data_IF_368304111131
#
_entry.id   IF_368304111131
#
_cell.length_a   1.000
_cell.length_b   1.000
_cell.length_c   1.000
_cell.angle_alpha   90.00
_cell.angle_beta   90.00
_cell.angle_gamma   90.00
#
_symmetry.space_group_name_H-M   'P 1'
#
loop_
_entity.id
_entity.type
_entity.pdbx_description
1 polymer ?
#
# COMPACT_ATOMS: atom_id res chain seq x y z
N UNK A 1 43.82 6.97 35.85
CA UNK A 1 43.62 7.37 34.32
C UNK A 1 42.58 5.97 33.60
N UNK A 2 41.30 6.31 33.38
CA UNK A 2 40.67 5.26 32.63
C UNK A 2 38.88 6.00 32.26
N UNK A 3 38.54 6.21 31.20
CA UNK A 3 37.28 7.03 31.39
C UNK A 3 37.51 8.25 30.74
N UNK A 4 38.77 8.99 29.75
CA UNK A 4 38.57 9.45 28.82
C UNK A 4 37.82 9.25 27.46
N UNK A 5 38.01 8.34 27.25
CA UNK A 5 37.63 8.10 26.15
C UNK A 5 36.71 6.66 25.31
N UNK A 6 36.04 6.54 26.69
CA UNK A 6 34.72 5.42 26.20
C UNK A 6 33.71 5.37 25.85
N UNK A 7 33.00 6.50 26.14
CA UNK A 7 31.36 6.67 26.28
C UNK A 7 31.60 7.34 24.64
N UNK A 8 31.33 8.62 24.46
CA UNK A 8 31.78 9.54 23.74
C UNK A 8 32.97 8.86 22.16
N UNK A 9 33.80 7.69 22.29
CA UNK A 9 34.28 6.99 20.88
C UNK A 9 32.89 6.05 20.60
N UNK A 10 32.60 5.17 21.32
CA UNK A 10 31.53 4.25 21.22
C UNK A 10 30.80 5.00 20.07
N UNK A 11 29.79 6.28 20.97
CA UNK A 11 28.70 6.77 20.18
C UNK A 11 28.94 7.27 18.76
N UNK A 12 30.07 8.00 18.64
CA UNK A 12 31.15 8.33 17.35
C UNK A 12 30.92 6.98 16.47
N UNK A 13 31.30 6.00 17.19
CA UNK A 13 31.61 4.62 16.00
C UNK A 13 29.76 4.06 15.65
N UNK A 14 29.49 4.68 16.67
CA UNK A 14 27.73 3.73 16.54
C UNK A 14 26.91 4.78 15.70
N UNK A 15 27.17 6.38 15.62
CA UNK A 15 27.06 6.84 14.67
C UNK A 15 27.60 6.52 13.04
N UNK A 16 28.59 6.92 13.02
CA UNK A 16 29.44 6.37 11.98
C UNK A 16 28.65 4.99 10.97
N UNK A 17 28.52 4.25 11.96
CA UNK A 17 27.98 2.96 10.82
C UNK A 17 26.46 3.29 10.77
N UNK A 18 25.55 4.05 11.62
CA UNK A 18 24.42 4.24 11.00
C UNK A 18 24.34 5.41 10.01
N UNK A 19 24.83 5.97 9.74
CA UNK A 19 25.52 6.58 8.63
C UNK A 19 25.43 6.22 7.23
N UNK A 20 26.57 5.43 7.44
CA UNK A 20 27.42 4.54 6.19
C UNK A 20 25.82 3.22 5.67
N UNK A 21 25.53 2.56 6.83
CA UNK A 21 24.30 1.89 6.69
C UNK A 21 23.10 2.34 5.67
N UNK A 22 23.08 3.78 6.57
CA UNK A 22 22.04 4.48 5.64
C UNK A 22 22.40 5.04 3.96
N UNK A 23 23.02 5.71 3.62
CA UNK A 23 23.99 5.73 2.48
C UNK A 23 24.02 4.34 1.18
N UNK A 24 23.97 3.20 2.41
CA UNK A 24 24.03 2.11 1.41
C UNK A 24 22.87 1.80 0.76
N UNK A 25 21.53 1.53 1.97
CA UNK A 25 20.12 1.37 1.63
C UNK A 25 19.55 2.43 0.74
N UNK A 26 20.48 3.81 0.98
CA UNK A 26 19.36 4.31 -0.29
C UNK A 26 20.10 4.30 -1.44
N UNK A 27 21.70 3.88 -1.90
CA UNK A 27 22.20 3.50 -2.92
C UNK A 27 21.51 2.18 -3.49
N UNK A 28 21.10 1.31 -2.68
CA UNK A 28 20.33 0.02 -3.33
C UNK A 28 18.89 0.85 -3.47
N UNK A 29 18.20 1.41 -3.21
CA UNK A 29 17.12 1.94 -3.90
C UNK A 29 17.16 2.51 -5.13
N UNK A 30 18.17 3.47 -4.84
CA UNK A 30 18.43 4.24 -6.27
C UNK A 30 18.80 3.25 -7.40
N UNK A 31 19.30 2.37 -7.33
CA UNK A 31 19.76 1.34 -7.85
C UNK A 31 19.11 0.24 -8.97
N UNK A 32 17.74 0.26 -7.72
CA UNK A 32 16.41 -1.19 -8.33
C UNK A 32 15.94 -0.75 -9.14
N UNK A 33 15.85 -1.43 -9.78
CA UNK A 33 14.77 -1.79 -11.20
C UNK A 33 14.30 -2.81 -11.82
N UNK A 34 13.30 -2.96 -12.59
CA UNK A 34 13.19 -4.45 -13.30
C UNK A 34 14.05 -4.36 -14.15
N UNK A 35 15.30 -4.09 -14.58
CA UNK A 35 16.42 -4.49 -15.37
C UNK A 35 17.45 -5.04 -14.32
N UNK A 36 17.53 -4.15 -13.18
CA UNK A 36 18.92 -4.64 -12.08
C UNK A 36 18.63 -5.41 -11.17
N UNK A 37 16.78 -5.86 -11.20
CA UNK A 37 16.73 -6.48 -10.00
C UNK A 37 17.13 -8.14 -9.28
N UNK A 38 17.31 -8.74 -10.18
CA UNK A 38 18.24 -10.37 -10.46
C UNK A 38 19.60 -9.66 -9.58
N UNK A 39 20.72 -8.78 -9.79
CA UNK A 39 21.70 -8.80 -9.71
C UNK A 39 21.70 -7.66 -7.85
N UNK A 40 20.85 -6.80 -8.21
CA UNK A 40 20.82 -5.91 -6.71
C UNK A 40 19.83 -7.09 -6.00
N UNK A 41 19.28 -7.73 -6.29
CA UNK A 41 18.67 -8.73 -4.63
C UNK A 41 20.07 -9.46 -4.49
N UNK A 42 20.57 -9.44 -5.24
CA UNK A 42 21.51 -10.98 -4.91
C UNK A 42 23.14 -9.97 -4.01
N UNK A 43 23.12 -8.96 -4.40
CA UNK A 43 24.14 -7.86 -3.61
C UNK A 43 23.41 -7.70 -2.35
N UNK A 44 22.09 -7.47 -1.90
CA UNK A 44 21.33 -6.77 -1.32
C UNK A 44 21.93 -8.19 0.07
N UNK A 45 20.91 -9.60 -0.62
CA UNK A 45 21.28 -10.59 0.08
C UNK A 45 23.16 -10.79 0.78
N UNK A 46 23.79 -10.41 0.03
CA UNK A 46 24.69 -10.63 0.54
C UNK A 46 25.77 -9.19 1.61
N UNK A 47 25.29 -8.00 1.39
CA UNK A 47 25.43 -6.68 2.37
C UNK A 47 24.52 -7.16 3.53
N UNK A 48 23.54 -7.69 3.28
CA UNK A 48 22.52 -8.24 4.72
C UNK A 48 22.98 -8.93 5.81
N UNK A 49 23.81 -9.63 5.56
CA UNK A 49 24.88 -10.73 6.09
C UNK A 49 25.77 -9.21 7.13
N UNK A 50 26.72 -9.03 6.60
CA UNK A 50 27.49 -7.92 6.53
C UNK A 50 26.72 -7.13 7.68
N UNK A 51 25.24 -6.59 7.30
CA UNK A 51 24.61 -5.82 8.29
C UNK A 51 24.16 -6.34 10.01
N UNK A 52 23.72 -7.28 9.32
CA UNK A 52 23.38 -8.31 10.73
C UNK A 52 24.29 -8.41 11.53
N UNK A 53 25.60 -8.50 11.35
CA UNK A 53 26.88 -8.68 12.01
C UNK A 53 27.65 -7.43 12.63
N UNK A 54 27.61 -6.44 12.00
CA UNK A 54 27.85 -4.87 12.28
C UNK A 54 27.01 -3.93 13.37
N UNK A 55 25.28 -4.65 12.93
CA UNK A 55 24.48 -4.02 14.05
C UNK A 55 24.70 -4.81 15.35
N UNK A 56 24.90 -5.93 15.34
CA UNK A 56 25.39 -6.76 16.65
C UNK A 56 26.80 -5.86 17.39
N UNK A 57 27.72 -6.02 16.44
CA UNK A 57 29.15 -5.34 17.29
C UNK A 57 29.23 -4.17 17.58
N UNK A 58 28.38 -3.34 17.14
CA UNK A 58 27.98 -1.96 17.36
C UNK A 58 26.75 -2.15 18.57
N UNK A 59 26.77 -3.20 19.33
CA UNK A 59 25.41 -3.21 20.32
C UNK A 59 23.88 -2.60 19.74
N UNK A 60 23.68 -2.81 18.29
CA UNK A 60 22.05 -2.54 18.00
C UNK A 60 21.49 -4.04 18.20
N UNK A 61 20.85 -4.41 19.02
CA UNK A 61 20.43 -5.93 19.40
C UNK A 61 19.15 -5.73 18.57
N UNK A 62 18.43 -4.98 18.46
CA UNK A 62 17.04 -4.69 17.65
C UNK A 62 16.95 -4.88 16.25
N UNK A 63 17.93 -3.80 15.93
CA UNK A 63 18.65 -3.89 14.42
C UNK A 63 18.74 -4.99 13.81
N UNK A 64 19.98 -5.27 14.54
CA UNK A 64 20.30 -6.64 14.22
C UNK A 64 19.38 -8.03 13.89
N UNK A 65 18.29 -8.08 15.07
CA UNK A 65 16.74 -8.84 14.80
C UNK A 65 16.44 -8.81 13.54
N UNK A 66 15.65 -7.30 13.16
CA UNK A 66 15.05 -6.92 12.36
C UNK A 66 15.78 -6.92 10.94
N UNK A 67 17.14 -6.73 10.87
CA UNK A 67 17.98 -7.27 9.53
C UNK A 67 17.92 -8.84 9.36
N UNK A 68 17.85 -9.32 10.25
CA UNK A 68 17.60 -11.07 10.34
C UNK A 68 16.13 -11.23 9.77
N UNK A 69 15.26 -10.89 10.49
CA UNK A 69 14.05 -10.91 9.74
C UNK A 69 13.94 -10.19 8.11
N UNK A 70 14.39 -9.27 8.05
CA UNK A 70 14.56 -8.89 6.48
C UNK A 70 15.40 -9.89 5.67
N UNK A 71 16.35 -10.42 5.97
CA UNK A 71 17.04 -11.64 5.11
C UNK A 71 16.31 -12.74 5.10
N UNK A 72 15.60 -13.35 6.11
CA UNK A 72 14.35 -14.11 5.67
C UNK A 72 13.43 -14.05 4.61
N UNK A 73 13.25 -13.03 5.12
CA UNK A 73 11.80 -12.32 4.01
C UNK A 73 12.20 -11.87 2.55
N UNK A 74 13.71 -11.87 2.66
CA UNK A 74 13.95 -11.28 1.33
C UNK A 74 13.63 -12.49 0.18
N UNK A 75 13.63 -13.56 0.18
CA UNK A 75 13.02 -13.91 -0.65
C UNK A 75 11.47 -14.14 -0.95
N UNK A 76 10.92 -13.47 -0.24
CA UNK A 76 9.54 -13.31 -1.03
C UNK A 76 9.09 -11.89 -1.24
N UNK A 77 10.33 -10.96 -1.59
CA UNK A 77 9.70 -10.33 -2.40
C UNK A 77 9.90 -10.39 -3.79
N UNK A 78 8.84 -9.96 -4.95
CA UNK A 78 8.92 -10.41 -6.02
C UNK A 78 8.80 -9.64 -7.07
N UNK A 79 9.35 -8.66 -6.59
CA UNK A 79 10.06 -7.25 -7.74
C UNK A 79 10.74 -5.94 -6.87
N UNK A 80 11.01 -5.11 -7.51
CA UNK A 80 11.43 -3.48 -7.08
C UNK A 80 10.45 -3.01 -6.00
N UNK A 81 9.13 -3.59 -6.89
CA UNK A 81 8.36 -2.11 -6.38
C UNK A 81 7.81 -2.94 -4.92
N UNK A 82 8.37 -4.03 -4.61
CA UNK A 82 7.70 -4.84 -3.31
C UNK A 82 8.92 -4.27 -1.76
N UNK A 83 10.43 -4.48 -2.80
CA UNK A 83 11.77 -4.50 -1.98
C UNK A 83 12.08 -3.01 -1.53
N UNK A 84 11.89 -2.17 -2.70
CA UNK A 84 11.64 -0.55 -2.37
C UNK A 84 10.88 -0.03 -1.16
N UNK A 85 10.14 -0.11 -0.74
CA UNK A 85 9.39 -0.02 0.34
C UNK A 85 9.98 -0.32 1.42
N UNK A 86 10.37 -1.77 1.70
CA UNK A 86 11.11 -2.75 2.53
C UNK A 86 12.80 -1.51 2.86
N UNK A 87 13.37 -1.75 1.77
CA UNK A 87 14.53 -1.00 1.90
C UNK A 87 14.75 0.47 2.80
N UNK A 88 13.41 1.58 1.99
CA UNK A 88 13.06 2.75 3.01
C UNK A 88 12.64 2.82 4.25
N UNK A 89 11.34 1.31 4.56
CA UNK A 89 11.35 1.44 5.85
C UNK A 89 12.79 1.22 6.69
N UNK A 90 13.54 -0.10 6.91
CA UNK A 90 14.96 -0.44 6.86
C UNK A 90 15.72 1.31 7.15
N UNK A 91 15.91 1.74 6.35
CA UNK A 91 16.83 3.89 6.23
C UNK A 91 15.77 4.56 7.32
N UNK A 92 14.73 4.83 7.53
CA UNK A 92 13.71 5.48 8.69
C UNK A 92 13.75 4.60 9.78
N UNK A 93 14.30 3.35 10.22
CA UNK A 93 15.01 2.81 11.53
C UNK A 93 15.97 2.97 11.34
N UNK A 94 16.54 3.47 10.69
CA UNK A 94 18.19 3.55 11.45
C UNK A 94 17.93 5.27 10.92
N UNK A 95 17.10 6.01 10.60
CA UNK A 95 17.46 7.61 10.81
C UNK A 95 16.78 7.79 12.61
N UNK A 96 15.94 7.14 12.57
CA UNK A 96 15.03 6.75 14.32
C UNK A 96 16.02 6.65 14.98
N UNK A 97 17.25 5.69 14.66
CA UNK A 97 17.86 5.65 15.76
C UNK A 97 19.00 6.42 15.89
N UNK A 98 19.70 6.90 14.54
CA UNK A 98 20.19 8.19 15.08
C UNK A 98 19.33 9.35 15.39
N UNK A 99 18.15 9.63 15.29
CA UNK A 99 17.68 10.93 16.33
C UNK A 99 17.71 10.32 17.94
N UNK A 100 17.14 9.33 18.19
CA UNK A 100 16.68 8.90 19.54
C UNK A 100 17.86 8.04 20.29
N UNK A 101 18.90 7.86 19.42
CA UNK A 101 20.39 7.51 20.13
C UNK A 101 19.79 6.12 21.16
N UNK A 102 18.90 5.23 20.76
CA UNK A 102 18.46 4.19 21.31
C UNK A 102 17.75 2.89 20.53
N UNK A 103 18.47 2.25 20.54
CA UNK A 103 18.00 0.82 19.93
C UNK A 103 16.95 0.23 21.26
N UNK A 104 15.83 0.03 21.26
CA UNK A 104 14.39 -0.69 22.03
C UNK A 104 13.25 -1.52 21.05
N UNK A 105 12.89 -2.01 21.68
CA UNK A 105 12.11 -2.70 21.38
C UNK A 105 10.73 -1.85 20.94
N UNK A 106 10.54 -0.69 21.52
CA UNK A 106 9.30 -0.29 21.20
C UNK A 106 9.38 0.80 19.91
N UNK A 107 10.76 1.22 20.13
CA UNK A 107 11.24 1.70 17.97
C UNK A 107 11.63 0.60 17.11
N UNK A 108 11.87 -0.28 17.43
CA UNK A 108 11.51 -1.85 16.50
C UNK A 108 9.96 -1.92 15.80
N UNK A 109 9.38 -2.08 16.89
CA UNK A 109 7.63 -2.41 16.45
C UNK A 109 7.53 -1.57 15.66
N UNK A 110 7.53 -0.19 15.58
CA UNK A 110 7.65 0.83 14.84
C UNK A 110 7.42 0.50 13.28
N UNK A 111 8.81 -0.13 12.99
CA UNK A 111 9.34 -0.52 11.88
C UNK A 111 8.96 -1.90 11.33
N UNK A 112 7.77 -2.61 11.36
CA UNK A 112 7.86 -4.45 11.41
C UNK A 112 7.69 -4.00 9.82
N UNK A 113 7.93 -5.49 9.19
CA UNK A 113 8.27 -5.72 7.80
C UNK A 113 7.51 -6.27 7.90
N UNK A 114 6.38 -5.68 6.45
CA UNK A 114 5.34 -6.12 6.14
C UNK A 114 5.61 -6.79 4.77
N UNK A 115 5.62 -7.95 4.35
CA UNK A 115 5.67 -8.26 3.23
C UNK A 115 4.07 -8.31 2.59
N UNK A 116 3.73 -7.48 1.47
CA UNK A 116 2.66 -8.05 1.01
C UNK A 116 2.68 -8.90 0.25
N UNK A 117 2.31 -10.10 0.54
CA UNK A 117 2.52 -11.68 0.06
C UNK A 117 2.15 -11.36 -1.51
N UNK A 118 2.71 -11.25 -2.56
CA UNK A 118 2.22 -11.61 -3.51
C UNK A 118 1.27 -12.74 -4.20
N UNK A 119 0.29 -12.70 -3.35
CA UNK A 119 -1.03 -13.52 -3.60
C UNK A 119 -1.96 -12.58 -5.05
N UNK A 120 -2.34 -13.52 -5.52
CA UNK A 120 -3.55 -13.13 -6.35
C UNK A 120 -4.88 -12.52 -5.59
N UNK A 121 -4.97 -11.47 -6.31
CA UNK A 121 -6.38 -10.90 -5.12
C UNK A 121 -6.81 -10.86 -6.43
N UNK A 122 -8.01 -10.98 -5.53
CA UNK A 122 -9.60 -11.32 -6.36
C UNK A 122 -10.24 -9.97 -6.21
N UNK A 123 -10.98 -9.42 -7.24
CA UNK A 123 -11.73 -8.56 -7.50
C UNK A 123 -12.41 -8.46 -8.03
N UNK A 124 -13.74 -7.53 -7.99
CA UNK A 124 -15.31 -7.61 -8.59
C UNK A 124 -14.80 -6.77 -9.97
N UNK A 125 -15.17 -7.08 -11.43
CA UNK A 125 -15.16 -6.08 -12.55
C UNK A 125 -16.65 -5.46 -12.13
N UNK A 126 -16.64 -4.32 -12.40
CA UNK A 126 -17.63 -3.40 -12.43
C UNK A 126 -17.24 -2.37 -13.33
N UNK A 127 -18.90 -1.98 -14.05
CA UNK A 127 -18.66 -0.56 -15.34
C UNK A 127 -19.83 0.36 -14.90
N UNK A 128 -19.42 1.55 -14.86
CA UNK A 128 -20.39 2.58 -14.81
C UNK A 128 -20.13 3.58 -16.44
N UNK A 129 -21.49 3.26 -17.12
CA UNK A 129 -21.85 4.04 -18.30
C UNK A 129 -20.21 3.47 -19.21
N UNK A 130 -19.09 3.81 -19.74
CA UNK A 130 -18.16 3.28 -20.67
C UNK A 130 -16.71 2.90 -19.81
N UNK A 131 -16.87 3.75 -18.33
CA UNK A 131 -15.99 3.46 -17.63
C UNK A 131 -15.58 2.52 -16.77
N UNK A 132 -14.84 1.61 -16.64
CA UNK A 132 -14.46 0.00 -16.24
C UNK A 132 -13.41 0.50 -14.91
N UNK A 133 -14.03 -0.43 -13.58
CA UNK A 133 -13.05 -0.40 -12.35
C UNK A 133 -13.14 -1.58 -11.77
N UNK A 134 -12.68 -1.97 -10.32
CA UNK A 134 -12.27 -3.38 -10.12
C UNK A 134 -12.72 -2.96 -8.40
N UNK A 135 -13.28 -3.80 -7.87
CA UNK A 135 -13.60 -3.54 -6.03
C UNK A 135 -13.02 -4.85 -5.53
N UNK A 136 -11.73 -4.92 -4.75
CA UNK A 136 -10.94 -5.65 -4.05
C UNK A 136 -12.68 -6.50 -3.87
N UNK A 137 -12.67 -8.24 -3.89
CA UNK A 137 -13.82 -8.73 -3.54
C UNK A 137 -13.79 -9.08 -1.75
N UNK A 138 -12.79 -8.68 -1.36
CA UNK A 138 -12.88 -8.84 -0.13
C UNK A 138 -13.76 -7.64 0.66
N UNK A 139 -13.63 -6.73 -0.03
CA UNK A 139 -14.80 -5.49 0.45
C UNK A 139 -16.26 -5.38 0.08
N UNK A 140 -16.31 -6.60 -1.00
CA UNK A 140 -17.96 -6.67 -1.63
C UNK A 140 -19.08 -7.29 -0.31
N UNK A 141 -19.94 -7.02 0.06
CA UNK A 141 -20.66 -8.09 0.73
C UNK A 141 -21.61 -8.72 -0.62
N UNK A 142 -22.14 -7.64 -1.34
CA UNK A 142 -23.11 -8.55 -2.27
C UNK A 142 -23.66 -7.73 -3.27
N UNK A 143 -24.32 -7.73 -4.81
CA UNK A 143 -24.58 -7.01 -5.70
C UNK A 143 -26.15 -6.69 -5.48
N UNK A 144 -26.56 -6.32 -5.60
CA UNK A 144 -27.87 -6.03 -5.26
C UNK A 144 -28.73 -5.13 -6.80
N UNK A 145 -30.08 -5.50 -6.83
CA UNK A 145 -30.82 -4.86 -7.74
C UNK A 145 -31.14 -3.46 -7.59
N UNK A 146 -31.53 -2.66 -8.48
CA UNK A 146 -31.72 -1.00 -7.64
C UNK A 146 -32.54 -1.45 -6.83
N UNK A 147 -32.74 -0.45 -6.00
CA UNK A 147 -33.78 0.01 -5.05
C UNK A 147 -33.88 1.48 -4.69
N UNK A 148 -35.03 2.04 -4.31
CA UNK A 148 -35.57 3.81 -4.38
C UNK A 148 -34.35 4.38 -3.34
N UNK A 149 -34.17 5.62 -4.04
CA UNK A 149 -32.85 6.79 -2.97
C UNK A 149 -33.70 7.34 -2.61
N UNK A 150 -33.42 7.33 -1.09
CA UNK A 150 -33.82 8.32 -0.35
C UNK A 150 -32.62 9.36 0.19
N UNK A 151 -32.89 10.62 -0.35
CA UNK A 151 -32.20 11.70 -0.32
C UNK A 151 -32.39 12.19 0.89
N UNK A 152 -30.78 12.56 1.16
CA UNK A 152 -30.07 13.07 2.76
C UNK A 152 -30.65 14.62 2.89
N UNK A 153 -31.24 14.95 4.06
CA UNK A 153 -31.53 16.69 4.45
C UNK A 153 -30.62 17.48 3.32
N UNK A 154 -29.61 17.51 3.72
CA UNK A 154 -28.18 18.17 3.81
C UNK A 154 -27.41 17.26 2.60
N UNK A 155 -27.33 17.88 1.15
CA UNK A 155 -26.34 17.27 0.55
C UNK A 155 -24.64 17.10 0.44
N UNK A 156 -24.23 16.34 0.52
CA UNK A 156 -23.01 15.70 0.95
C UNK A 156 -22.19 15.95 -0.87
N UNK A 157 -21.60 16.29 -1.01
CA UNK A 157 -20.11 16.18 -2.25
C UNK A 157 -19.91 14.54 -1.95
N UNK A 158 -20.00 13.89 -3.29
CA UNK A 158 -19.67 12.39 -3.10
C UNK A 158 -20.77 11.34 -2.51
N UNK A 159 -22.07 12.19 -2.29
CA UNK A 159 -23.39 11.17 -1.32
C UNK A 159 -24.70 11.53 -2.28
N UNK A 160 -25.02 10.85 -3.18
CA UNK A 160 -26.31 10.51 -3.59
C UNK A 160 -27.06 10.56 -2.54
N UNK A 161 -27.53 9.32 -1.15
CA UNK A 161 -28.54 9.37 -0.35
C UNK A 161 -27.94 8.25 0.08
N UNK A 162 -29.21 7.38 0.73
CA UNK A 162 -29.45 6.15 1.47
C UNK A 162 -30.32 4.70 1.08
N UNK A 163 -30.46 3.68 0.89
CA UNK A 163 -30.85 2.61 0.85
C UNK A 163 -31.13 1.79 1.92
N UNK A 164 -32.75 1.49 2.12
CA UNK A 164 -32.53 0.42 2.54
C UNK A 164 -32.12 -1.17 2.39
N UNK A 165 -31.81 -1.52 3.59
CA UNK A 165 -30.44 -2.89 3.02
C UNK A 165 -30.27 -3.60 4.16
N UNK A 166 -31.33 -4.63 4.60
CA UNK A 166 -31.34 -5.59 5.36
C UNK A 166 -31.83 -4.68 6.94
N UNK A 167 -32.74 -3.65 7.38
CA UNK A 167 -32.59 -2.76 8.44
C UNK A 167 -31.44 -1.91 8.61
N UNK A 168 -30.63 -1.57 7.42
CA UNK A 168 -30.14 -0.57 7.72
C UNK A 168 -29.95 0.47 6.91
N UNK A 169 -29.61 1.62 7.18
CA UNK A 169 -29.76 2.57 6.09
C UNK A 169 -28.54 2.77 5.30
N UNK A 170 -28.06 1.95 3.81
CA UNK A 170 -26.85 2.62 3.86
C UNK A 170 -26.79 3.61 2.35
N UNK A 171 -25.32 4.56 2.89
CA UNK A 171 -25.05 5.56 2.22
C UNK A 171 -24.92 4.73 0.58
N UNK A 172 -25.26 6.08 -0.44
CA UNK A 172 -24.83 5.77 -1.92
C UNK A 172 -23.83 6.81 -2.14
N UNK A 173 -22.74 6.35 -2.59
CA UNK A 173 -21.75 7.15 -2.83
C UNK A 173 -21.81 7.40 -4.59
N UNK A 174 -21.55 8.56 -4.78
CA UNK A 174 -21.42 9.01 -6.36
C UNK A 174 -20.35 9.02 -6.55
N UNK A 175 -19.98 7.90 -7.42
CA UNK A 175 -18.69 8.06 -8.45
C UNK A 175 -18.17 9.17 -9.48
N UNK A 176 -19.50 9.57 -9.54
CA UNK A 176 -19.60 10.84 -10.68
C UNK A 176 -18.95 12.13 -10.43
N UNK A 177 -19.15 12.56 -9.10
CA UNK A 177 -18.50 13.23 -7.99
C UNK A 177 -17.04 13.50 -8.06
N UNK A 178 -16.27 12.56 -8.19
CA UNK A 178 -15.22 11.77 -8.23
C UNK A 178 -14.72 11.68 -9.99
N UNK A 179 -15.39 12.37 -11.18
CA UNK A 179 -14.85 12.14 -12.61
C UNK A 179 -15.29 11.11 -13.13
N UNK A 180 -16.11 9.95 -12.66
CA UNK A 180 -16.90 9.35 -13.35
C UNK A 180 -17.76 9.99 -14.23
N UNK A 181 -18.13 9.41 -15.47
CA UNK A 181 -19.04 9.64 -16.42
C UNK A 181 -20.32 9.63 -15.60
N UNK A 182 -21.61 10.19 -16.00
CA UNK A 182 -22.50 10.05 -15.43
C UNK A 182 -23.31 9.07 -15.83
N UNK A 183 -24.17 8.48 -14.71
CA UNK A 183 -24.74 6.81 -15.10
C UNK A 183 -26.17 7.67 -15.93
N UNK A 184 -26.73 7.13 -17.37
CA UNK A 184 -27.87 7.98 -17.60
C UNK A 184 -28.48 6.94 -17.86
N UNK A 185 -28.04 5.67 -17.46
CA UNK A 185 -29.68 4.37 -17.85
C UNK A 185 -30.02 4.19 -16.17
N UNK A 186 -31.35 3.95 -16.48
CA UNK A 186 -31.78 3.36 -15.06
C UNK A 186 -32.42 2.09 -14.95
N UNK A 187 -31.22 1.69 -15.65
CA UNK A 187 -30.87 0.03 -15.08
C UNK A 187 -29.74 0.05 -15.04
N UNK A 188 -29.34 -0.21 -13.46
CA UNK A 188 -28.20 -0.36 -12.63
C UNK A 188 -28.83 -1.07 -11.51
N UNK A 189 -27.24 -1.73 -10.56
CA UNK A 189 -27.18 -2.54 -9.66
C UNK A 189 -26.58 -1.33 -8.43
N UNK A 190 -26.74 -1.95 -7.42
CA UNK A 190 -26.29 -1.35 -5.91
C UNK A 190 -24.91 -2.50 -5.77
N UNK A 191 -23.75 -2.24 -5.78
CA UNK A 191 -22.69 -2.99 -5.08
C UNK A 191 -22.24 -2.69 -3.58
N UNK A 192 -22.51 -3.37 -2.68
CA UNK A 192 -22.82 -3.36 -1.53
C UNK A 192 -21.41 -3.37 -0.84
N UNK A 193 -20.76 -2.53 -0.37
CA UNK A 193 -19.57 -2.85 0.10
C UNK A 193 -19.08 -2.53 1.62
N UNK A 194 -18.77 -3.45 2.20
CA UNK A 194 -18.00 -3.13 3.73
C UNK A 194 -16.39 -2.76 4.23
N UNK A 195 -15.78 -2.28 4.33
CA UNK A 195 -14.60 -1.30 5.08
C UNK A 195 -14.45 -0.95 6.58
N UNK A 196 -14.00 -2.24 7.51
CA UNK A 196 -13.72 -1.61 8.61
C UNK A 196 -15.04 -1.75 9.35
N UNK A 197 -16.29 -2.67 8.93
CA UNK A 197 -17.85 -2.50 9.99
C UNK A 197 -18.25 -1.09 9.30
N UNK A 198 -18.08 -0.38 8.44
CA UNK A 198 -18.68 0.63 7.36
C UNK A 198 -19.20 0.19 6.28
N UNK A 199 -20.47 0.48 6.10
CA UNK A 199 -21.11 -0.13 5.01
C UNK A 199 -21.71 0.82 4.12
N UNK A 200 -21.25 0.57 2.84
CA UNK A 200 -21.52 1.70 1.97
C UNK A 200 -22.15 0.73 0.47
N UNK A 201 -22.65 2.06 -0.59
CA UNK A 201 -22.90 1.14 -1.67
C UNK A 201 -22.28 2.21 -3.08
N UNK A 202 -22.28 1.47 -3.96
CA UNK A 202 -21.69 2.11 -5.06
C UNK A 202 -22.59 1.64 -6.39
N UNK A 203 -23.25 2.87 -7.32
CA UNK A 203 -24.33 2.55 -8.02
C UNK A 203 -22.90 1.99 -9.50
N UNK A 204 -23.81 0.73 -10.43
CA UNK A 204 -22.90 0.45 -11.27
C UNK A 204 -24.05 -0.15 -12.58
N UNK A 205 -23.58 0.06 -13.65
CA UNK A 205 -24.34 -0.06 -15.18
C UNK A 205 -24.65 -1.62 -15.16
N UNK A 206 -22.87 -2.35 -15.06
CA UNK A 206 -22.18 -3.79 -14.89
C UNK A 206 -21.81 -4.42 -14.37
N UNK A 207 -21.87 -5.27 -13.56
CA UNK A 207 -20.90 -6.59 -13.30
C UNK A 207 -20.61 -7.73 -13.70
N UNK A 208 -19.48 -7.65 -14.04
CA UNK A 208 -18.78 -8.93 -14.80
C UNK A 208 -18.00 -10.08 -13.67
N UNK A 209 -17.44 -10.97 -14.42
CA UNK A 209 -16.95 -12.14 -13.48
C UNK A 209 -15.94 -11.78 -12.81
N UNK A 210 -15.29 -12.19 -11.81
CA UNK A 210 -14.33 -12.02 -10.75
C UNK A 210 -13.07 -12.18 -11.95
N UNK A 211 -12.32 -11.20 -11.38
CA UNK A 211 -11.05 -10.70 -11.75
C UNK A 211 -9.38 -10.89 -11.00
N UNK A 212 -8.56 -12.43 -11.24
CA UNK A 212 -7.45 -12.06 -10.46
C UNK A 212 -6.58 -11.67 -10.57
N UNK A 213 -6.01 -10.75 -9.90
CA UNK A 213 -4.29 -9.58 -10.58
C UNK A 213 -3.51 -10.01 -9.37
N UNK A 214 -2.51 -9.94 -10.14
CA UNK A 214 -1.36 -10.13 -9.67
C UNK A 214 -0.54 -9.01 -9.36
N UNK A 215 0.44 -8.47 -8.13
CA UNK A 215 0.88 -6.50 -8.00
C UNK A 215 1.31 -6.42 -9.39
N UNK A 216 2.47 -6.86 -9.87
CA UNK A 216 2.94 -6.83 -11.13
C UNK A 216 2.33 -6.40 -12.64
N UNK A 217 0.43 -6.84 -12.66
CA UNK A 217 -0.10 -6.34 -13.46
C UNK A 217 -0.43 -5.25 -12.86
N UNK A 218 -0.41 -4.63 -12.08
CA UNK A 218 -0.77 -3.15 -10.98
C UNK A 218 0.21 -2.00 -11.98
N UNK A 219 -0.60 -0.99 -12.16
CA UNK A 219 0.48 0.29 -12.80
C UNK A 219 0.23 0.71 -11.43
N UNK A 220 1.34 1.51 -11.05
CA UNK A 220 1.36 2.81 -9.95
C UNK A 220 0.88 3.97 -10.65
N UNK A 221 -0.11 4.72 -10.18
CA UNK A 221 -0.15 6.27 -10.09
C UNK A 221 0.74 7.16 -10.04
N UNK A 222 1.82 6.91 -9.28
CA UNK A 222 3.14 7.74 -8.61
C UNK A 222 4.16 7.82 -10.14
N UNK A 223 3.97 6.58 -11.11
CA UNK A 223 5.08 6.49 -12.10
C UNK A 223 4.50 7.42 -12.98
N UNK A 224 3.68 7.97 -12.88
CA UNK A 224 2.44 9.16 -14.08
C UNK A 224 2.39 10.18 -13.62
N UNK A 225 2.82 11.89 -12.87
CA UNK A 225 2.61 12.47 -12.43
C UNK A 225 1.52 13.30 -13.63
N UNK A 226 1.63 12.48 -14.40
CA UNK A 226 -0.06 13.48 -15.27
C UNK A 226 -1.45 13.10 -15.37
N UNK A 227 -1.48 11.94 -14.79
CA UNK A 227 -2.50 10.88 -14.21
C UNK A 227 -3.52 11.60 -12.38
N UNK A 228 -2.09 12.66 -12.03
CA UNK A 228 -2.31 12.89 -10.64
C UNK A 228 -3.69 14.08 -10.67
N UNK A 229 -4.89 13.23 -10.49
CA UNK A 229 -6.10 13.55 -9.12
C UNK A 229 -7.54 13.40 -10.04
N UNK A 230 -7.36 11.92 -9.78
CA UNK A 230 -8.37 11.10 -10.01
C UNK A 230 -8.64 10.56 -8.07
N UNK A 231 -9.54 11.41 -7.08
CA UNK A 231 -9.69 11.06 -5.56
C UNK A 231 -10.08 9.35 -5.86
N UNK A 232 -9.86 8.49 -4.72
CA UNK A 232 -10.20 7.37 -4.64
C UNK A 232 -9.83 5.96 -5.73
N UNK A 233 -8.76 6.72 -6.40
CA UNK A 233 -7.58 5.22 -7.36
C UNK A 233 -6.90 5.14 -6.80
N UNK A 234 -6.54 4.03 -6.64
CA UNK A 234 -5.21 3.23 -5.87
C UNK A 234 -4.18 3.13 -7.32
N UNK A 235 -4.05 2.09 -8.29
CA UNK A 235 -3.92 1.68 -9.13
C UNK A 235 -4.57 1.49 -10.73
N UNK A 236 -4.15 1.35 -11.48
CA UNK A 236 -4.58 0.71 -12.74
C UNK A 236 -4.35 -0.46 -13.24
N UNK A 237 -4.42 -0.68 -14.06
CA UNK A 237 -4.46 -1.99 -15.31
C UNK A 237 -4.93 -1.71 -17.02
N UNK A 238 -4.08 -2.56 -17.28
CA UNK A 238 -4.53 -3.16 -18.70
C UNK A 238 -4.84 -3.79 -19.10
N UNK A 239 -6.38 -4.02 -19.48
CA UNK A 239 -6.85 -6.09 -19.72
C UNK A 239 -7.33 -5.76 -21.63
N UNK A 240 -7.09 -6.75 -21.99
CA UNK A 240 -8.22 -6.63 -23.62
C UNK A 240 -7.80 -4.93 -24.51
N UNK A 241 -6.48 -4.17 -24.31
CA UNK A 241 -6.62 -3.06 -24.68
C UNK A 241 -6.90 -2.09 -24.26
N UNK A 242 -7.89 -2.09 -23.18
CA UNK A 242 -8.76 -0.92 -22.11
C UNK A 242 -7.92 -1.32 -20.64
N UNK A 243 -8.34 0.55 -20.19
CA UNK A 243 -7.51 0.61 -18.65
C UNK A 243 -8.58 0.63 -18.20
N UNK A 244 -8.61 -0.23 -16.94
CA UNK A 244 -9.19 -0.97 -15.93
C UNK A 244 -8.30 0.36 -14.53
N UNK A 245 -9.46 0.32 -13.77
CA UNK A 245 -9.09 1.57 -12.54
C UNK A 245 -9.32 0.14 -10.99
N UNK A 246 -8.26 0.61 -10.10
CA UNK A 246 -8.58 0.17 -8.92
C UNK A 246 -8.77 0.94 -7.91
N UNK A 247 -10.28 0.38 -7.57
CA UNK A 247 -10.98 1.50 -6.41
C UNK A 247 -10.03 1.32 -5.11
N UNK A 248 -9.95 2.91 -4.39
CA UNK A 248 -9.15 2.70 -3.15
C UNK A 248 -10.62 3.07 -1.96
N UNK A 249 -10.95 1.96 -1.45
CA UNK A 249 -11.95 1.96 -0.77
C UNK A 249 -11.79 2.61 0.56
N UNK A 250 -10.78 2.52 0.95
CA UNK A 250 -10.31 2.88 2.49
C UNK A 250 -10.40 4.78 2.21
N UNK A 251 -9.73 5.35 1.21
CA UNK A 251 -10.67 6.74 0.89
C UNK A 251 -12.06 6.83 1.02
N UNK A 252 -12.60 5.98 -0.10
CA UNK A 252 -13.51 6.67 -0.50
C UNK A 252 -14.50 6.53 0.74
N UNK A 253 -14.11 5.81 1.95
CA UNK A 253 -14.68 5.71 2.79
C UNK A 253 -14.26 7.00 4.23
N UNK A 254 -13.30 7.69 3.71
CA UNK A 254 -12.92 8.42 4.50
C UNK A 254 -13.31 9.61 4.28
N UNK A 255 -13.84 10.17 2.86
CA UNK A 255 -14.35 11.43 2.47
C UNK A 255 -15.32 11.47 3.01
#
# INVERSE_FOLDING_TARGET
MSDFFGDDFTAELKGYYLDSLSQELDKFVDLLDESTWNRIRAEIRDATKTWIVDAKSNEFEFLSNWFQTFSEKLDQFAGPADLIPALRLANKYVEQLMDTKKDSPEIAAQFTLTVEQQGESLYLHCKVSDQEFVIPIKNVVEVIPALPLFPLPQKKSGLLGVIPFRGDAIPVFSLQDYGFNKNETNDFFYVICDYEGTRFSLQVTETEELISLRNKELQSIEANPVMISVPFIRNFFVKDQRSVMVLDIERLVAA
#
